data_IF_371496699416
#
_entry.id   IF_371496699416
#
_cell.length_a   1.000
_cell.length_b   1.000
_cell.length_c   1.000
_cell.angle_alpha   90.00
_cell.angle_beta   90.00
_cell.angle_gamma   90.00
#
_symmetry.space_group_name_H-M   'P 1'
#
loop_
_entity.id
_entity.type
_entity.pdbx_description
1 polymer ?
#
# COMPACT_ATOMS: atom_id res chain seq x y z
N UNK A 1 -11.71 5.46 -0.33
CA UNK A 1 -12.27 5.87 1.15
C UNK A 1 -11.56 5.42 1.88
N UNK A 2 -11.00 4.53 2.33
CA UNK A 2 -9.81 3.95 2.91
C UNK A 2 -9.13 4.74 3.84
N UNK A 3 -8.59 5.95 3.47
CA UNK A 3 -7.77 6.97 4.67
C UNK A 3 -8.99 7.66 5.64
N UNK A 4 -10.22 7.69 5.19
CA UNK A 4 -10.98 8.64 6.52
C UNK A 4 -11.05 7.29 7.43
N UNK A 5 -11.34 6.04 6.97
CA UNK A 5 -11.58 4.55 8.00
C UNK A 5 -10.44 4.56 8.76
N UNK A 6 -8.64 4.53 7.93
CA UNK A 6 -8.23 4.05 9.40
C UNK A 6 -7.57 5.48 10.25
N UNK A 7 -7.94 7.03 9.92
CA UNK A 7 -7.84 7.73 10.89
C UNK A 7 -8.63 7.07 11.81
N UNK A 8 -10.64 7.15 11.46
CA UNK A 8 -11.43 7.07 12.19
C UNK A 8 -10.60 5.36 13.19
N UNK A 9 -9.83 4.63 12.99
CA UNK A 9 -9.66 3.56 13.47
C UNK A 9 -8.55 4.18 14.53
N UNK A 10 -7.71 5.03 13.97
CA UNK A 10 -6.29 5.51 14.91
C UNK A 10 -7.14 6.68 16.33
N UNK A 11 -8.41 7.16 15.76
CA UNK A 11 -8.98 8.20 16.69
C UNK A 11 -10.03 7.16 17.77
N UNK A 12 -10.22 6.14 17.52
CA UNK A 12 -11.37 5.05 18.10
C UNK A 12 -10.91 5.36 19.57
N UNK A 13 -12.24 5.63 20.34
CA UNK A 13 -11.63 5.83 22.14
C UNK A 13 -11.50 4.05 22.19
N UNK A 14 -10.36 3.91 23.49
CA UNK A 14 -10.34 2.47 23.33
C UNK A 14 -9.63 0.93 22.51
N UNK A 15 -9.04 1.82 21.28
CA UNK A 15 -8.78 0.75 20.68
C UNK A 15 -7.12 0.57 20.95
N UNK A 16 -7.03 -0.54 20.60
CA UNK A 16 -4.92 -0.79 21.54
C UNK A 16 -4.15 0.18 20.96
N UNK A 17 -3.17 0.05 21.30
CA UNK A 17 -2.11 0.92 20.55
C UNK A 17 -1.59 0.07 19.28
N UNK A 18 -1.52 -0.81 19.45
CA UNK A 18 -1.68 -2.14 18.04
C UNK A 18 -2.28 -2.09 17.07
N UNK A 19 -3.32 -1.99 17.16
CA UNK A 19 -4.41 -1.21 16.26
C UNK A 19 -4.04 -0.23 15.46
N UNK A 20 -3.79 0.89 16.27
CA UNK A 20 -3.48 2.31 16.01
C UNK A 20 -2.46 2.03 15.04
N UNK A 21 -1.22 0.94 15.55
CA UNK A 21 0.08 1.61 14.84
C UNK A 21 -0.46 0.32 13.42
N UNK A 22 -1.07 -0.54 13.15
CA UNK A 22 -1.75 -1.03 12.24
C UNK A 22 -2.49 0.05 10.97
N UNK A 23 -3.11 0.87 11.41
CA UNK A 23 -4.04 1.90 10.84
C UNK A 23 -3.00 2.79 10.16
N UNK A 24 -1.61 3.59 11.22
CA UNK A 24 -0.70 3.83 10.53
C UNK A 24 0.11 3.08 9.23
N UNK A 25 0.39 2.00 9.16
CA UNK A 25 0.61 1.06 8.53
C UNK A 25 -0.18 0.98 7.22
N UNK A 26 -1.53 1.08 7.49
CA UNK A 26 -2.44 1.30 6.65
C UNK A 26 -2.70 2.20 5.63
N UNK A 27 -2.23 3.80 6.41
CA UNK A 27 -2.15 4.48 5.59
C UNK A 27 -1.01 4.73 4.62
N UNK A 28 -0.23 4.15 5.40
CA UNK A 28 1.32 4.67 4.24
C UNK A 28 1.41 3.17 3.12
N UNK A 29 0.49 1.87 3.22
CA UNK A 29 0.50 1.26 1.96
C UNK A 29 -1.03 2.00 0.84
N UNK A 30 -1.60 2.87 1.27
CA UNK A 30 -2.82 3.35 0.67
C UNK A 30 -2.47 4.64 0.15
N UNK A 31 -0.94 5.54 0.77
CA UNK A 31 -0.44 6.20 -0.12
C UNK A 31 0.86 5.54 -1.21
N UNK A 32 1.02 4.91 -0.93
CA UNK A 32 2.05 4.26 -1.40
C UNK A 32 1.63 3.33 -2.71
N UNK A 33 0.07 2.48 -2.64
CA UNK A 33 -0.73 2.31 -3.57
C UNK A 33 -0.89 3.23 -4.77
N UNK A 34 -1.53 4.67 -4.24
CA UNK A 34 -1.54 5.92 -4.70
C UNK A 34 -0.70 6.32 -5.62
N UNK A 35 0.86 6.02 -5.58
CA UNK A 35 2.05 6.66 -5.52
C UNK A 35 2.30 5.92 -6.79
N UNK A 36 2.55 4.41 -6.66
CA UNK A 36 2.30 3.69 -7.58
C UNK A 36 1.57 3.74 -8.89
N UNK A 37 0.63 3.22 -9.03
CA UNK A 37 -0.59 3.22 -9.75
C UNK A 37 -0.12 5.21 -11.02
N UNK A 38 0.05 5.66 -9.89
CA UNK A 38 0.59 7.50 -11.25
C UNK A 38 1.72 7.56 -11.59
N UNK A 39 3.01 6.71 -10.92
CA UNK A 39 4.24 6.82 -11.35
C UNK A 39 4.87 5.30 -12.05
N UNK A 40 3.92 4.41 -11.74
CA UNK A 40 4.74 3.17 -12.88
C UNK A 40 3.06 2.40 -13.15
N UNK A 41 2.07 2.16 -12.54
CA UNK A 41 0.94 0.96 -12.96
C UNK A 41 0.54 1.44 -14.49
N UNK A 42 -0.06 3.05 -14.24
CA UNK A 42 -0.15 3.37 -15.69
C UNK A 42 0.57 2.90 -17.05
N UNK A 43 1.93 3.22 -16.74
CA UNK A 43 3.06 2.89 -18.06
C UNK A 43 3.11 0.99 -18.16
N UNK A 44 3.42 0.43 -16.81
CA UNK A 44 3.46 -1.04 -16.86
C UNK A 44 2.19 -1.65 -17.41
N UNK A 45 1.20 -1.84 -17.11
CA UNK A 45 0.12 -2.57 -17.22
C UNK A 45 -0.89 -1.98 -18.36
N UNK A 46 -1.69 -3.07 -19.11
CA UNK A 46 -2.60 -2.04 -19.94
C UNK A 46 -3.74 -2.00 -19.35
N UNK A 47 -4.92 -1.52 -19.67
CA UNK A 47 -5.97 -1.19 -19.44
C UNK A 47 -6.69 -2.17 -18.79
N UNK A 48 -6.50 -3.32 -18.37
CA UNK A 48 -7.69 -4.21 -18.40
C UNK A 48 -6.87 -4.97 -17.08
N UNK A 49 -5.45 -4.91 -17.05
CA UNK A 49 -4.65 -5.75 -15.91
C UNK A 49 -4.03 -4.51 -14.90
N UNK A 50 -4.42 -3.12 -15.44
CA UNK A 50 -4.30 -1.95 -14.01
C UNK A 50 -5.95 -2.07 -13.47
N UNK A 51 -6.86 -2.52 -14.34
CA UNK A 51 -8.37 -2.19 -14.15
C UNK A 51 -8.71 -3.26 -12.54
N UNK A 52 -8.38 -4.70 -13.29
CA UNK A 52 -8.14 -5.90 -12.19
C UNK A 52 -7.22 -5.49 -11.01
N UNK A 53 -6.43 -4.93 -10.95
CA UNK A 53 -5.48 -5.05 -10.09
C UNK A 53 -6.28 -3.41 -9.26
N UNK A 54 -6.81 -2.41 -9.91
CA UNK A 54 -7.23 -1.21 -8.71
C UNK A 54 -8.80 -1.78 -8.42
N UNK A 55 -9.67 -3.00 -8.94
CA UNK A 55 -10.44 -3.61 -8.41
C UNK A 55 -10.20 -4.40 -7.35
N UNK A 56 -9.20 -5.10 -7.54
CA UNK A 56 -8.41 -5.68 -6.25
C UNK A 56 -8.25 -4.68 -5.37
N UNK A 57 -7.41 -3.33 -5.18
CA UNK A 57 -7.27 -2.73 -3.95
C UNK A 57 -8.46 -2.24 -3.44
N UNK A 58 -9.73 -1.53 -4.25
CA UNK A 58 -11.04 -1.32 -3.79
C UNK A 58 -11.58 -2.55 -2.98
N UNK A 59 -11.88 -3.76 -3.17
CA UNK A 59 -11.76 -4.69 -2.40
C UNK A 59 -11.60 -4.64 -1.04
N UNK A 60 -10.10 -4.54 -1.13
CA UNK A 60 -9.99 -4.28 0.23
C UNK A 60 -9.95 -2.94 1.08
N UNK A 61 -10.29 -2.10 0.33
CA UNK A 61 -10.62 -0.70 0.95
C UNK A 61 -12.16 -1.02 1.25
N UNK A 62 -13.08 -1.98 0.81
CA UNK A 62 -14.63 -2.23 1.07
C UNK A 62 -14.58 -2.92 2.28
N UNK A 63 -13.44 -3.86 2.34
CA UNK A 63 -13.17 -4.70 3.14
C UNK A 63 -13.11 -4.08 4.64
N UNK A 64 -12.03 -3.13 4.95
CA UNK A 64 -11.78 -1.99 5.78
C UNK A 64 -12.98 -1.71 6.28
N UNK A 65 -14.03 -0.91 5.18
CA UNK A 65 -15.01 -0.19 5.33
C UNK A 65 -15.98 -1.08 6.50
N UNK A 66 -16.68 -2.28 6.08
CA UNK A 66 -16.94 -3.78 6.57
C UNK A 66 -16.56 -3.52 7.83
N UNK A 67 -15.58 -3.99 8.27
CA UNK A 67 -14.57 -4.51 9.49
C UNK A 67 -14.91 -3.42 10.22
N UNK A 68 -14.91 -1.99 10.10
CA UNK A 68 -14.82 -1.11 11.14
C UNK A 68 -16.39 -0.61 11.05
N UNK A 69 -17.10 -1.02 10.75
CA UNK A 69 -19.11 -1.05 10.64
C UNK A 69 -18.89 -1.92 11.72
N UNK A 70 -18.44 -3.77 11.55
CA UNK A 70 -18.50 -4.64 12.29
C UNK A 70 -18.44 -4.24 14.01
N UNK A 71 -16.48 -3.75 13.71
CA UNK A 71 -16.45 -3.69 15.10
C UNK A 71 -17.43 -2.29 15.99
N UNK A 72 -17.72 -1.19 15.34
CA UNK A 72 -18.50 -0.19 16.00
C UNK A 72 -19.53 -0.51 16.13
N UNK A 73 -20.66 -1.61 15.82
CA UNK A 73 -21.40 -2.15 16.11
C UNK A 73 -21.21 -3.48 17.27
N UNK A 74 -20.52 -3.43 17.74
CA UNK A 74 -19.72 -4.73 18.72
C UNK A 74 -20.41 -6.10 18.38
N UNK A 75 -20.25 -6.13 16.64
CA UNK A 75 -20.43 -7.43 16.22
C UNK A 75 -18.71 -8.31 16.44
N UNK A 76 -17.95 -7.38 16.35
CA UNK A 76 -16.60 -8.37 16.44
C UNK A 76 -16.04 -7.79 17.27
N UNK A 77 -15.33 -8.59 18.30
CA UNK A 77 -14.45 -8.59 19.82
C UNK A 77 -13.14 -7.71 19.01
N UNK A 78 -12.42 -7.13 19.86
CA UNK A 78 -11.19 -6.32 19.64
C UNK A 78 -10.12 -7.36 19.05
N UNK A 79 -10.01 -8.77 19.44
CA UNK A 79 -9.34 -9.40 19.07
C UNK A 79 -9.08 -9.79 17.58
N UNK A 80 -10.50 -10.13 17.34
CA UNK A 80 -11.21 -10.58 15.98
C UNK A 80 -10.83 -9.27 15.12
N UNK A 81 -10.69 -7.72 15.66
CA UNK A 81 -10.98 -6.86 14.94
C UNK A 81 -9.39 -6.80 14.85
N UNK A 82 -8.40 -7.04 15.47
CA UNK A 82 -6.74 -6.58 15.52
C UNK A 82 -6.73 -7.47 14.15
N UNK A 83 -7.00 -8.67 14.26
CA UNK A 83 -6.25 -10.23 13.52
C UNK A 83 -6.97 -9.74 12.17
N UNK A 84 -8.59 -9.41 11.73
CA UNK A 84 -8.78 -9.23 10.46
C UNK A 84 -8.09 -7.84 9.76
N UNK A 85 -8.03 -6.83 10.58
CA UNK A 85 -7.11 -5.82 10.21
C UNK A 85 -5.29 -6.12 9.88
N UNK A 86 -4.61 -7.05 10.58
CA UNK A 86 -4.06 -6.94 10.27
C UNK A 86 -3.80 -8.00 9.23
N UNK A 87 -4.33 -8.87 8.30
CA UNK A 87 -5.12 -9.05 7.34
C UNK A 87 -4.90 -8.41 6.34
N UNK A 88 -5.70 -7.64 6.02
CA UNK A 88 -6.07 -6.16 5.38
C UNK A 88 -5.09 -5.46 4.92
N UNK A 89 -4.46 -4.57 6.28
CA UNK A 89 -3.32 -3.97 5.96
C UNK A 89 -1.97 -4.82 4.87
N UNK A 90 -2.11 -6.20 5.30
CA UNK A 90 -0.45 -7.12 5.41
C UNK A 90 -0.82 -7.09 3.79
N UNK A 91 -1.93 -7.31 3.33
CA UNK A 91 -2.89 -7.60 1.76
C UNK A 91 -2.32 -6.45 1.11
N UNK A 92 -2.62 -5.15 1.61
CA UNK A 92 -2.68 -3.65 0.91
C UNK A 92 -0.78 -3.42 1.15
N UNK A 93 -0.23 -3.96 1.94
CA UNK A 93 1.32 -3.66 1.82
C UNK A 93 1.89 -4.37 0.92
N UNK A 94 1.65 -5.32 0.41
CA UNK A 94 1.82 -6.47 -0.64
C UNK A 94 1.22 -6.57 -2.40
N UNK A 95 0.26 -5.14 -1.70
CA UNK A 95 -0.29 -5.34 -2.73
C UNK A 95 0.16 -4.54 -4.11
N UNK A 96 1.33 -3.66 -3.81
CA UNK A 96 2.32 -2.78 -4.75
C UNK A 96 3.82 -3.91 -4.94
N UNK A 97 3.80 -3.99 -6.25
CA UNK A 97 4.77 -5.07 -6.56
C UNK A 97 6.23 -4.78 -6.64
N UNK A 98 6.83 -5.29 -5.23
CA UNK A 98 8.63 -4.33 -5.32
C UNK A 98 8.95 -4.81 -6.40
N UNK A 99 9.38 -3.32 -6.83
CA UNK A 99 10.03 -2.95 -8.03
C UNK A 99 11.60 -3.74 -7.69
N UNK A 100 11.24 -4.76 -8.83
CA UNK A 100 12.97 -5.67 -8.95
C UNK A 100 13.62 -4.76 -9.72
N UNK A 101 14.67 -4.42 -8.62
CA UNK A 101 15.41 -3.06 -9.15
C UNK A 101 16.42 -3.02 -10.09
N UNK A 102 16.72 -1.97 -10.77
CA UNK A 102 17.14 -2.20 -11.42
C UNK A 102 18.24 -2.62 -11.26
N UNK A 103 19.01 -3.77 -12.64
CA UNK A 103 19.85 -4.83 -12.99
C UNK A 103 20.94 -3.23 -13.07
N UNK A 104 21.79 -2.79 -11.65
CA UNK A 104 22.69 -1.76 -12.05
C UNK A 104 23.49 -2.75 -13.13
N UNK A 105 23.48 -2.59 -14.56
CA UNK A 105 24.73 -2.32 -15.24
C UNK A 105 25.05 -0.78 -15.38
N UNK A 106 25.76 -0.21 -14.07
CA UNK A 106 25.82 1.21 -14.30
C UNK A 106 27.53 0.37 -14.57
N UNK A 107 27.91 -0.12 -15.67
CA UNK A 107 29.15 -0.22 -16.31
C UNK A 107 29.34 1.19 -16.72
N UNK A 108 30.50 2.15 -15.90
CA UNK A 108 31.02 2.75 -15.77
C UNK A 108 31.90 3.28 -17.10
N UNK A 109 31.66 3.45 -18.16
CA UNK A 109 32.04 4.15 -19.30
C UNK A 109 32.04 5.70 -19.50
N UNK A 110 32.83 6.03 -18.22
CA UNK A 110 34.39 7.12 -18.44
C UNK A 110 34.76 7.02 -19.28
N UNK A 111 34.44 7.67 -20.27
CA UNK A 111 35.23 8.05 -22.02
C UNK A 111 36.00 8.86 -21.50
N UNK A 112 36.94 8.70 -20.88
CA UNK A 112 38.21 9.83 -20.96
C UNK A 112 38.62 9.59 -22.67
N UNK A 113 38.41 11.00 -23.35
CA UNK A 113 39.53 11.68 -24.26
C UNK A 113 40.18 11.99 -23.71
N UNK A 114 41.32 11.73 -24.31
CA UNK A 114 42.72 12.60 -23.97
C UNK A 114 43.15 13.03 -25.34
N UNK A 115 42.63 14.18 -26.07
CA UNK A 115 43.36 14.71 -26.78
C UNK A 115 44.56 15.02 -26.23
N UNK A 116 45.56 14.98 -26.67
CA UNK A 116 46.78 15.79 -27.04
C UNK A 116 47.84 15.50 -27.70
N UNK A 117 48.11 15.90 -28.97
CA UNK A 117 49.45 16.82 -29.69
C UNK A 117 50.47 15.74 -29.51
N UNK A 118 50.72 15.40 -30.90
CA UNK A 118 52.09 14.75 -31.45
C UNK A 118 52.29 15.52 -33.03
#
# INVERSE_FOLDING_TARGET
>A
MSLAVFLAVAAGPGVPFGVVELAGRGIAADAAASRWVLEAGKSSLDGFALADKLIDLGEREDQLVALWQEYGADEVGVVAFESRLTEIVTAMETWVPVPEGPTGDFSVRLRRDPGTDG
#
